data_IF_092528910146
#
_entry.id   IF_092528910146
#
_cell.length_a   1.000
_cell.length_b   1.000
_cell.length_c   1.000
_cell.angle_alpha   90.00
_cell.angle_beta   90.00
_cell.angle_gamma   90.00
#
_symmetry.space_group_name_H-M   'P 1'
#
loop_
_entity.id
_entity.type
_entity.pdbx_description
1 polymer ?
#
# COMPACT_ATOMS: atom_id res chain seq x y z
N UNK A 1 -2.80 38.87 -38.53
CA UNK A 1 -1.40 38.41 -39.09
C UNK A 1 -1.76 36.93 -38.85
N UNK A 2 -1.86 36.21 -39.82
CA UNK A 2 -1.81 34.55 -40.02
C UNK A 2 -1.20 33.92 -39.99
N UNK A 3 -0.70 32.85 -39.14
CA UNK A 3 0.18 31.89 -38.91
C UNK A 3 -0.11 30.68 -38.62
N UNK A 4 -0.61 29.71 -39.19
CA UNK A 4 -0.86 28.70 -39.65
C UNK A 4 0.06 27.10 -38.46
N UNK A 5 -1.36 26.60 -38.85
CA UNK A 5 -0.34 25.21 -38.24
C UNK A 5 0.76 24.12 -38.84
N UNK A 6 1.03 23.45 -37.79
CA UNK A 6 1.69 22.85 -38.43
C UNK A 6 1.15 21.33 -37.43
N UNK A 7 0.86 20.65 -38.20
CA UNK A 7 0.29 18.81 -37.36
C UNK A 7 1.26 18.26 -37.99
N UNK A 8 2.12 17.65 -37.12
CA UNK A 8 3.06 16.39 -37.31
C UNK A 8 2.55 15.69 -36.67
N UNK A 9 1.72 14.20 -37.85
CA UNK A 9 1.00 13.28 -37.51
C UNK A 9 2.52 12.31 -37.09
N UNK A 10 3.11 11.53 -36.29
CA UNK A 10 4.10 10.26 -36.35
C UNK A 10 3.21 9.08 -35.48
N UNK A 11 2.81 8.49 -36.75
CA UNK A 11 2.78 7.11 -36.56
C UNK A 11 3.37 6.31 -36.50
N UNK A 12 3.40 5.31 -35.07
CA UNK A 12 4.14 4.49 -35.14
C UNK A 12 3.17 3.12 -35.10
N UNK A 13 3.97 2.26 -36.11
CA UNK A 13 3.70 0.92 -36.06
C UNK A 13 4.47 0.11 -35.41
N UNK A 14 3.72 -0.49 -33.98
CA UNK A 14 4.80 -1.89 -33.77
C UNK A 14 4.05 -2.65 -34.03
N UNK A 15 5.23 -3.65 -34.74
CA UNK A 15 4.87 -5.03 -35.08
C UNK A 15 5.12 -6.12 -34.10
N UNK A 16 4.25 -7.21 -34.01
CA UNK A 16 4.13 -8.31 -32.72
C UNK A 16 4.44 -9.20 -33.24
N UNK A 17 5.63 -9.63 -33.30
CA UNK A 17 6.28 -10.94 -33.92
C UNK A 17 6.04 -12.24 -33.18
N UNK A 18 5.03 -12.84 -33.03
CA UNK A 18 4.86 -14.18 -32.76
C UNK A 18 5.83 -14.97 -32.94
N UNK A 19 6.30 -16.26 -31.49
CA UNK A 19 6.79 -16.64 -31.96
C UNK A 19 6.21 -18.19 -31.62
N UNK A 20 5.47 -18.62 -32.27
CA UNK A 20 4.81 -20.20 -32.07
C UNK A 20 6.20 -21.36 -31.81
N UNK A 21 6.08 -21.87 -30.63
CA UNK A 21 7.11 -22.77 -30.48
C UNK A 21 6.53 -24.41 -30.28
N UNK A 22 6.17 -24.32 -31.28
CA UNK A 22 5.28 -26.38 -31.51
C UNK A 22 6.62 -27.00 -31.62
N UNK A 23 6.85 -27.88 -30.94
CA UNK A 23 7.59 -29.09 -31.19
C UNK A 23 7.00 -30.56 -30.17
N UNK A 24 6.54 -31.23 -31.23
CA UNK A 24 6.19 -32.64 -31.16
C UNK A 24 7.42 -33.60 -31.10
N UNK A 25 6.97 -34.52 -29.91
CA UNK A 25 7.22 -35.88 -29.98
C UNK A 25 8.19 -36.77 -29.75
N UNK A 26 8.39 -37.74 -29.59
CA UNK A 26 7.98 -39.11 -29.82
C UNK A 26 8.56 -39.77 -28.08
N UNK A 27 7.71 -41.08 -27.67
CA UNK A 27 7.80 -42.12 -26.94
C UNK A 27 8.65 -42.40 -26.70
N UNK A 28 8.92 -42.70 -25.40
CA UNK A 28 9.51 -43.98 -24.85
C UNK A 28 9.39 -44.64 -23.74
N UNK A 29 8.37 -45.99 -24.15
CA UNK A 29 7.94 -46.93 -23.01
C UNK A 29 9.10 -46.92 -22.16
N UNK A 30 8.67 -47.17 -20.42
CA UNK A 30 9.15 -48.58 -19.85
C UNK A 30 8.87 -48.86 -18.77
N UNK A 31 8.22 -49.08 -18.26
CA UNK A 31 8.22 -50.25 -17.01
C UNK A 31 8.91 -50.01 -16.12
N UNK A 32 8.33 -50.14 -14.86
CA UNK A 32 8.28 -51.01 -13.34
C UNK A 32 7.93 -49.99 -12.14
N UNK A 33 6.37 -50.81 -12.28
CA UNK A 33 6.47 -51.78 -10.63
C UNK A 33 6.92 -50.91 -9.54
N UNK A 34 5.89 -50.84 -8.81
CA UNK A 34 5.48 -50.12 -7.33
C UNK A 34 6.23 -51.36 -6.40
N UNK A 35 6.69 -50.62 -5.43
CA UNK A 35 6.09 -51.31 -4.12
C UNK A 35 5.33 -50.65 -3.27
N UNK A 36 4.43 -50.86 -2.68
CA UNK A 36 3.59 -50.38 -1.26
C UNK A 36 4.65 -50.40 -0.43
N UNK A 37 4.41 -49.35 0.22
CA UNK A 37 4.82 -49.10 1.54
C UNK A 37 4.06 -47.96 2.86
N UNK A 38 3.32 -49.08 3.45
CA UNK A 38 2.94 -48.43 4.43
C UNK A 38 2.79 -46.98 4.99
N UNK A 39 0.74 -47.07 5.17
CA UNK A 39 0.26 -46.25 6.18
C UNK A 39 1.01 -45.77 7.21
N UNK A 40 1.26 -44.79 7.83
CA UNK A 40 1.19 -44.65 9.18
C UNK A 40 0.72 -43.60 9.40
N UNK A 41 -0.55 -44.04 10.52
CA UNK A 41 -0.97 -43.66 11.30
C UNK A 41 -0.89 -42.04 11.78
N UNK A 42 -1.74 -41.06 11.70
CA UNK A 42 -1.49 -39.49 11.93
C UNK A 42 -1.18 -39.62 13.30
N UNK A 43 0.13 -38.70 13.37
CA UNK A 43 0.14 -37.51 14.27
C UNK A 43 -0.38 -36.37 14.14
N UNK A 44 -1.53 -36.34 14.86
CA UNK A 44 -2.31 -35.13 15.22
C UNK A 44 -1.23 -34.09 15.73
N UNK A 45 -1.27 -33.11 14.61
CA UNK A 45 -0.46 -32.30 14.92
C UNK A 45 -1.18 -30.77 15.83
N UNK A 46 -1.38 -30.72 16.91
CA UNK A 46 -2.21 -29.54 17.59
C UNK A 46 -1.77 -28.08 16.83
N UNK A 47 -2.55 -27.77 16.44
CA UNK A 47 -3.01 -26.88 15.52
C UNK A 47 -2.13 -25.89 16.83
N UNK A 48 -1.65 -24.69 16.50
CA UNK A 48 -1.07 -23.70 17.92
C UNK A 48 -2.63 -23.05 18.05
N UNK A 49 -3.50 -23.07 19.24
CA UNK A 49 -4.02 -22.25 19.28
C UNK A 49 -3.71 -20.58 19.14
N UNK A 50 -3.70 -19.65 18.19
CA UNK A 50 -3.42 -18.31 18.20
C UNK A 50 -4.20 -18.04 19.88
N UNK A 51 -3.76 -17.10 20.54
CA UNK A 51 -4.41 -16.23 21.31
C UNK A 51 -5.16 -15.80 21.27
N UNK A 52 -6.16 -15.69 21.23
CA UNK A 52 -7.13 -13.88 20.85
C UNK A 52 -6.63 -13.20 21.76
N UNK A 53 -5.96 -12.29 21.11
CA UNK A 53 -5.50 -11.09 21.25
C UNK A 53 -6.35 -10.34 21.30
N UNK A 54 -6.86 -10.44 22.57
CA UNK A 54 -8.13 -9.15 22.60
C UNK A 54 -7.51 -7.79 21.72
N UNK A 55 -8.47 -7.02 21.49
CA UNK A 55 -8.09 -5.44 20.99
C UNK A 55 -7.02 -4.59 21.78
N UNK A 56 -5.76 -4.72 22.10
CA UNK A 56 -5.19 -3.57 22.49
C UNK A 56 -5.45 -2.19 22.18
N UNK A 57 -5.89 -1.60 22.52
CA UNK A 57 -6.50 -0.60 22.68
C UNK A 57 -5.02 0.37 22.34
N UNK A 58 -4.71 1.07 20.99
CA UNK A 58 -3.43 2.00 20.77
C UNK A 58 -2.72 3.13 22.12
N UNK A 59 -1.58 2.68 22.25
CA UNK A 59 -0.95 3.98 23.39
C UNK A 59 -0.75 4.92 22.73
N UNK A 60 -1.77 5.69 23.72
CA UNK A 60 -1.94 7.13 23.18
C UNK A 60 -0.43 7.71 23.07
N UNK A 61 0.42 7.47 24.07
CA UNK A 61 1.63 7.32 23.60
C UNK A 61 2.32 7.35 22.10
N UNK A 62 2.46 6.24 21.86
CA UNK A 62 2.29 6.04 20.17
C UNK A 62 2.33 7.25 19.36
N UNK A 63 0.63 7.63 19.12
CA UNK A 63 -0.09 8.48 18.48
C UNK A 63 0.74 9.76 18.54
N UNK A 64 0.93 10.08 20.14
CA UNK A 64 1.31 11.62 20.29
C UNK A 64 2.66 12.17 19.79
N UNK A 65 3.79 11.13 19.16
CA UNK A 65 4.82 11.23 18.88
C UNK A 65 5.30 10.71 17.10
N UNK A 66 4.01 10.86 16.61
CA UNK A 66 3.67 11.25 14.93
C UNK A 66 4.27 12.91 14.86
N UNK A 67 4.96 12.88 13.65
CA UNK A 67 5.52 14.27 13.12
C UNK A 67 3.87 15.09 12.86
N UNK A 68 3.85 16.19 12.87
CA UNK A 68 3.01 17.07 12.53
C UNK A 68 2.20 16.61 10.89
N UNK A 69 2.65 16.46 9.89
CA UNK A 69 2.29 15.82 8.82
C UNK A 69 1.33 14.92 8.66
N UNK A 70 2.25 13.78 9.82
CA UNK A 70 1.64 12.58 9.85
C UNK A 70 0.60 12.74 11.14
N UNK A 71 0.13 13.41 12.02
CA UNK A 71 -1.09 13.37 13.06
C UNK A 71 -2.05 12.53 12.61
N UNK A 72 -2.71 11.78 13.12
CA UNK A 72 -4.37 11.03 13.03
C UNK A 72 -4.91 12.60 12.87
N UNK A 73 -6.09 12.17 12.07
CA UNK A 73 -6.99 12.87 11.60
C UNK A 73 -8.23 13.12 12.58
N UNK A 74 -8.55 14.27 13.16
CA UNK A 74 -9.26 14.12 14.06
C UNK A 74 -10.74 14.02 14.19
N UNK A 75 -10.94 13.63 15.42
CA UNK A 75 -12.36 12.17 15.63
C UNK A 75 -11.93 11.15 15.09
N UNK A 76 -10.98 10.66 14.35
CA UNK A 76 -10.70 9.34 13.97
C UNK A 76 -10.41 8.23 15.21
N UNK A 77 -11.27 7.08 14.32
CA UNK A 77 -10.85 5.72 15.29
C UNK A 77 -10.15 4.77 14.90
N UNK A 78 -8.81 4.77 15.42
CA UNK A 78 -7.52 3.87 15.21
C UNK A 78 -8.09 2.88 15.39
N UNK A 79 -7.62 1.96 14.17
CA UNK A 79 -8.16 0.30 14.10
C UNK A 79 -6.54 -0.18 14.23
N UNK A 80 -6.53 -1.24 15.38
CA UNK A 80 -5.24 -1.25 16.02
C UNK A 80 -4.17 -0.42 16.39
N UNK A 81 -2.86 -1.75 16.60
CA UNK A 81 -1.72 -1.07 17.28
C UNK A 81 -1.13 -0.02 15.80
N UNK A 82 -0.97 0.85 16.25
CA UNK A 82 0.10 1.36 15.32
C UNK A 82 1.59 0.85 14.81
N UNK A 83 1.94 0.66 13.85
CA UNK A 83 3.10 0.12 13.07
C UNK A 83 4.27 1.21 13.48
N UNK A 84 4.98 1.15 14.29
CA UNK A 84 6.13 2.16 14.56
C UNK A 84 7.41 1.05 14.39
N UNK A 85 8.59 1.86 13.47
CA UNK A 85 9.40 1.44 13.05
C UNK A 85 11.05 2.61 12.97
N UNK A 86 12.34 2.49 13.74
CA UNK A 86 13.20 2.67 13.52
C UNK A 86 14.26 1.95 11.96
N UNK A 87 13.86 2.73 11.07
CA UNK A 87 15.17 2.94 9.88
C UNK A 87 15.92 3.85 9.70
N UNK A 88 17.09 3.00 8.53
CA UNK A 88 17.82 4.22 7.95
C UNK A 88 18.00 5.58 7.48
N UNK A 89 16.14 5.46 7.13
CA UNK A 89 16.11 7.17 7.32
C UNK A 89 15.28 7.82 8.16
N UNK A 90 15.29 7.50 9.19
CA UNK A 90 14.96 7.72 10.57
C UNK A 90 13.71 6.84 10.89
N UNK A 91 12.95 7.38 11.96
CA UNK A 91 11.60 6.51 12.35
C UNK A 91 10.49 7.04 11.51
N UNK A 92 9.71 5.93 11.30
CA UNK A 92 8.21 6.09 10.76
C UNK A 92 7.69 5.11 11.03
N UNK A 93 6.45 4.71 10.18
CA UNK A 93 5.56 3.61 10.77
C UNK A 93 3.69 3.75 9.71
N UNK A 94 3.00 3.16 10.23
CA UNK A 94 1.92 2.57 9.49
C UNK A 94 1.27 2.70 10.58
N UNK A 95 -0.35 3.78 10.51
CA UNK A 95 -1.51 3.75 11.14
C UNK A 95 -2.33 3.53 10.03
N UNK A 96 -3.71 3.16 10.76
CA UNK A 96 -4.67 2.74 10.08
C UNK A 96 -5.79 3.03 10.92
N UNK A 97 -6.98 3.55 10.36
CA UNK A 97 -7.89 4.39 11.30
C UNK A 97 -9.01 4.43 10.44
N UNK A 98 -10.33 4.79 10.74
CA UNK A 98 -12.01 5.31 9.98
C UNK A 98 -12.40 6.44 11.09
N UNK A 99 -12.89 6.90 9.93
CA UNK A 99 -13.74 8.12 10.22
C UNK A 99 -14.36 8.80 9.14
N UNK A 100 -15.67 9.87 9.77
CA UNK A 100 -16.73 9.52 8.82
C UNK A 100 -16.82 10.84 8.01
N UNK A 101 -15.43 11.20 8.07
CA UNK A 101 -15.28 12.68 6.51
C UNK A 101 -14.29 11.86 5.59
N UNK A 102 -15.03 12.43 4.08
CA UNK A 102 -14.94 11.80 2.53
C UNK A 102 -13.80 11.22 2.49
N UNK A 103 -13.44 11.00 1.92
CA UNK A 103 -11.68 10.50 1.29
C UNK A 103 -11.37 12.26 0.44
N UNK A 104 -12.14 12.61 0.13
CA UNK A 104 -11.22 13.67 -0.43
C UNK A 104 -10.93 14.75 0.57
N UNK A 105 -11.83 15.09 1.36
CA UNK A 105 -11.65 15.87 2.87
C UNK A 105 -10.65 15.45 3.60
N UNK A 106 -10.60 13.89 3.99
CA UNK A 106 -9.26 13.78 4.67
C UNK A 106 -8.12 13.87 3.77
N UNK A 107 -7.98 13.75 2.16
CA UNK A 107 -6.66 13.89 1.54
C UNK A 107 -6.29 15.84 1.66
N UNK A 108 -7.14 16.75 1.48
CA UNK A 108 -7.43 17.88 1.64
C UNK A 108 -6.76 18.45 2.96
N UNK A 109 -7.08 17.60 4.47
CA UNK A 109 -6.35 18.04 5.48
C UNK A 109 -4.91 17.41 5.39
N UNK A 110 -4.51 16.62 4.55
CA UNK A 110 -3.22 15.82 4.49
C UNK A 110 -2.08 16.76 4.08
N UNK A 111 -2.81 16.90 2.82
CA UNK A 111 -2.15 17.93 1.76
C UNK A 111 -1.61 19.42 2.44
N UNK A 112 -2.47 20.23 3.18
CA UNK A 112 -2.49 21.11 3.77
C UNK A 112 -1.22 21.14 4.73
N UNK A 113 -1.48 19.89 5.65
CA UNK A 113 -0.27 19.67 6.58
C UNK A 113 1.06 19.85 5.79
N UNK A 114 1.22 18.75 4.70
CA UNK A 114 2.44 18.54 3.95
C UNK A 114 2.83 19.83 3.75
N UNK A 115 2.36 20.37 3.29
CA UNK A 115 2.51 21.87 2.48
C UNK A 115 2.96 22.75 3.86
N UNK A 116 2.42 22.61 5.09
CA UNK A 116 3.21 23.25 5.78
C UNK A 116 4.07 23.54 6.45
N UNK A 117 4.43 22.03 6.59
CA UNK A 117 6.15 21.02 6.73
C UNK A 117 7.11 21.40 5.60
N UNK A 118 6.28 21.77 4.56
CA UNK A 118 7.50 22.07 3.87
C UNK A 118 7.71 20.75 2.86
N UNK A 119 6.44 19.64 2.48
CA UNK A 119 6.70 18.70 1.68
C UNK A 119 6.04 18.81 0.44
N UNK A 120 6.57 18.20 -0.51
CA UNK A 120 6.57 18.53 -2.24
C UNK A 120 5.23 17.53 -2.52
N UNK A 121 4.58 17.80 -2.85
CA UNK A 121 3.30 16.64 -3.41
C UNK A 121 4.28 15.83 -4.60
N UNK A 122 4.21 14.71 -4.43
CA UNK A 122 5.04 13.66 -5.20
C UNK A 122 3.78 12.76 -6.51
N UNK A 123 2.92 12.81 -5.22
CA UNK A 123 1.62 12.11 -6.06
C UNK A 123 0.52 11.97 -5.94
N UNK A 124 -0.96 11.95 -6.34
CA UNK A 124 -2.15 12.11 -6.13
C UNK A 124 -2.83 11.35 -7.00
N UNK A 125 -3.66 10.81 -6.65
CA UNK A 125 -4.19 9.28 -7.48
C UNK A 125 -5.94 9.49 -7.20
N UNK A 126 -6.84 9.39 -7.93
CA UNK A 126 -8.15 8.88 -8.14
C UNK A 126 -8.15 7.67 -8.67
N UNK A 127 -8.86 6.91 -7.91
CA UNK A 127 -9.49 5.52 -8.77
C UNK A 127 -10.80 5.31 -7.70
N UNK A 128 -11.81 5.67 -8.61
CA UNK A 128 -13.06 5.31 -8.30
C UNK A 128 -13.57 6.76 -7.27
N UNK A 129 -13.55 5.99 -5.99
CA UNK A 129 -13.99 6.99 -4.92
C UNK A 129 -12.91 7.08 -3.77
N UNK A 130 -11.84 5.94 -4.14
CA UNK A 130 -10.66 6.13 -3.46
C UNK A 130 -9.66 6.96 -3.59
N UNK A 131 -8.99 7.31 -3.10
CA UNK A 131 -8.26 8.68 -2.96
C UNK A 131 -6.99 8.03 -2.38
N UNK A 132 -5.66 8.43 -3.17
CA UNK A 132 -4.30 8.35 -2.60
C UNK A 132 -3.47 9.66 -2.98
N UNK A 133 -2.83 10.07 -1.61
CA UNK A 133 -1.83 11.34 -1.36
C UNK A 133 -0.35 10.57 -1.02
N UNK A 134 0.36 11.54 -1.51
CA UNK A 134 1.92 11.68 -1.51
C UNK A 134 2.76 12.64 -1.51
N UNK A 135 3.31 12.71 -0.25
CA UNK A 135 3.98 14.02 -0.51
C UNK A 135 5.84 13.75 0.49
N UNK A 136 6.95 14.63 -0.30
CA UNK A 136 8.38 14.02 0.42
C UNK A 136 9.26 15.67 1.03
N UNK A 137 9.81 15.48 1.29
CA UNK A 137 10.48 16.88 1.85
C UNK A 137 11.77 16.06 1.88
N UNK A 138 12.61 16.26 0.01
CA UNK A 138 13.82 15.82 -0.24
C UNK A 138 14.95 15.78 0.26
N UNK A 139 14.83 17.17 1.32
CA UNK A 139 16.40 17.91 1.89
C UNK A 139 16.40 16.95 2.95
N UNK A 140 15.47 16.26 3.89
CA UNK A 140 15.94 15.20 5.11
C UNK A 140 15.18 13.57 4.62
N UNK A 141 14.46 13.70 3.29
CA UNK A 141 13.68 12.29 2.88
C UNK A 141 12.44 12.17 4.02
N UNK A 142 11.83 13.12 4.77
CA UNK A 142 10.94 13.26 5.11
C UNK A 142 9.50 12.84 4.61
N UNK A 143 8.22 11.94 4.44
CA UNK A 143 7.66 11.50 3.46
C UNK A 143 6.34 11.22 4.27
N UNK A 144 5.43 11.05 3.47
CA UNK A 144 3.86 10.93 4.12
C UNK A 144 3.04 10.70 2.57
N UNK A 145 2.86 9.09 2.76
CA UNK A 145 1.28 8.62 2.03
C UNK A 145 0.28 8.19 2.61
N UNK A 146 -1.07 8.27 2.38
CA UNK A 146 -2.39 8.29 2.74
C UNK A 146 -2.90 7.97 1.85
N UNK A 147 -3.79 6.79 1.80
CA UNK A 147 -4.62 6.29 1.08
C UNK A 147 -6.01 6.18 1.84
N UNK A 148 -7.42 6.75 1.12
CA UNK A 148 -8.52 6.96 2.00
C UNK A 148 -9.84 5.72 0.96
N UNK A 149 -10.35 5.10 1.69
CA UNK A 149 -11.11 4.29 0.44
C UNK A 149 -12.30 4.11 1.30
N UNK A 150 -13.18 4.25 0.80
CA UNK A 150 -14.97 3.86 1.15
C UNK A 150 -15.25 2.92 1.81
N UNK A 151 -15.61 2.63 2.87
CA UNK A 151 -15.86 1.73 4.34
C UNK A 151 -17.32 1.89 4.10
N UNK A 152 -18.02 0.59 3.73
CA UNK A 152 -19.48 1.11 4.84
C UNK A 152 -19.52 2.70 4.45
N UNK A 153 -20.69 3.09 5.85
CA UNK A 153 -21.17 4.37 5.92
C UNK A 153 -19.42 5.57 6.56
N UNK A 154 -18.35 4.90 6.14
CA UNK A 154 -17.20 6.09 6.72
C UNK A 154 -15.73 5.64 5.62
N UNK A 155 -15.03 6.24 6.09
CA UNK A 155 -13.68 6.09 5.42
C UNK A 155 -12.42 5.51 6.16
N UNK A 156 -11.95 4.22 5.11
CA UNK A 156 -11.03 3.42 6.10
C UNK A 156 -9.66 4.23 5.32
N UNK A 157 -9.02 4.94 6.28
CA UNK A 157 -7.75 5.22 6.00
C UNK A 157 -5.92 4.37 6.50
N UNK A 158 -5.33 4.66 5.44
CA UNK A 158 -3.85 3.89 5.55
C UNK A 158 -3.02 5.01 5.85
N UNK A 159 -2.22 5.58 6.80
CA UNK A 159 -2.00 6.76 6.80
C UNK A 159 -0.07 5.97 7.04
N UNK A 160 0.63 6.17 5.84
CA UNK A 160 2.33 5.55 6.08
C UNK A 160 3.52 6.74 6.06
N UNK A 161 4.11 6.75 6.95
CA UNK A 161 4.82 8.36 6.90
C UNK A 161 6.23 8.01 7.54
N UNK A 162 7.33 8.49 7.00
CA UNK A 162 8.97 8.54 7.64
C UNK A 162 9.25 9.99 8.13
N UNK A 163 10.05 10.52 9.20
CA UNK A 163 10.40 11.48 9.57
C UNK A 163 11.66 11.98 8.86
N UNK A 164 12.04 11.04 8.15
CA UNK A 164 13.50 11.49 7.49
C UNK A 164 14.43 11.29 8.90
N UNK A 165 15.71 12.02 8.29
CA UNK A 165 16.85 12.35 9.08
C UNK A 165 17.46 13.88 9.09
#
# INVERSE_FOLDING_TARGET
MKSSLAVVAVVLTVAIAGCDRRAAGPDSDAHAEAPVARSQPGVLTASPSVPDAAPVAPSTASLEALPHFAAVYPEAEVQGDPLLADGTAGPGGVVTFVTEASPDTVIAFYRERAEADGLATMMALNQGEARAYGAQKQATGASVNVVASPAEDRTSVQLTWSAGL
#
